data_IF_585480359357
#
_entry.id   IF_585480359357
#
_cell.length_a   1.000
_cell.length_b   1.000
_cell.length_c   1.000
_cell.angle_alpha   90.00
_cell.angle_beta   90.00
_cell.angle_gamma   90.00
#
_symmetry.space_group_name_H-M   'P 1'
#
loop_
_entity.id
_entity.type
_entity.pdbx_description
1 polymer ?
#
# COMPACT_ATOMS: atom_id res chain seq x y z
N UNK A 1 11.64 -9.83 10.77
CA UNK A 1 9.99 -10.08 10.53
C UNK A 1 9.75 -10.61 11.61
N UNK A 2 8.73 -10.59 12.63
CA UNK A 2 7.68 -11.67 13.53
C UNK A 2 6.60 -11.24 13.26
N UNK A 3 5.63 -12.45 13.58
CA UNK A 3 3.85 -12.41 13.78
C UNK A 3 3.50 -11.99 15.07
N UNK A 4 2.40 -11.10 14.87
CA UNK A 4 1.73 -10.78 16.35
C UNK A 4 0.70 -11.93 16.44
N UNK A 5 0.51 -12.51 17.54
CA UNK A 5 -0.71 -13.21 17.77
C UNK A 5 -1.58 -12.31 18.49
N UNK A 6 -2.88 -12.78 18.34
CA UNK A 6 -3.87 -11.78 19.18
C UNK A 6 -3.93 -11.51 20.37
N UNK A 7 -4.45 -9.88 20.85
CA UNK A 7 -4.32 -9.67 22.37
C UNK A 7 -2.66 -8.82 22.23
N UNK A 8 -3.08 -8.32 23.43
CA UNK A 8 -1.23 -7.29 23.65
C UNK A 8 -0.14 -7.99 23.68
N UNK A 9 0.80 -7.84 22.97
CA UNK A 9 2.21 -8.38 22.99
C UNK A 9 2.96 -7.34 22.71
N UNK A 10 4.23 -7.38 23.80
CA UNK A 10 5.44 -7.06 23.39
C UNK A 10 6.87 -7.14 22.84
N UNK A 11 7.27 -6.67 21.73
CA UNK A 11 8.37 -6.93 20.88
C UNK A 11 9.42 -6.52 21.29
N UNK A 12 10.72 -6.89 21.39
CA UNK A 12 11.91 -6.36 21.26
C UNK A 12 12.51 -6.09 19.77
N UNK A 13 12.44 -5.01 19.02
CA UNK A 13 13.03 -4.63 17.93
C UNK A 13 14.20 -4.35 17.61
N UNK A 14 14.42 -3.93 18.39
CA UNK A 14 16.44 -4.14 18.66
C UNK A 14 16.78 -4.12 20.22
N UNK A 15 18.33 -4.61 19.99
CA UNK A 15 18.78 -4.33 21.58
C UNK A 15 20.58 -4.21 21.10
N UNK A 16 20.91 -3.95 21.98
CA UNK A 16 23.10 -3.60 21.81
C UNK A 16 23.01 -2.65 20.84
N UNK A 17 22.14 -1.56 20.80
CA UNK A 17 22.39 -0.57 19.26
C UNK A 17 23.53 -0.05 20.20
N UNK A 18 24.19 0.72 18.76
CA UNK A 18 25.94 1.79 19.58
C UNK A 18 25.06 3.35 19.89
N UNK A 19 26.06 3.62 20.73
CA UNK A 19 25.34 5.26 20.26
C UNK A 19 25.45 6.11 19.54
N UNK A 20 24.10 6.29 19.07
CA UNK A 20 23.97 7.22 18.20
C UNK A 20 22.66 7.49 17.85
N UNK A 21 22.18 7.98 16.27
CA UNK A 21 20.88 8.50 16.27
C UNK A 21 20.43 7.15 15.75
N UNK A 22 19.31 6.15 15.49
CA UNK A 22 18.89 5.31 14.93
C UNK A 22 17.31 5.56 14.27
N UNK A 23 17.02 5.13 13.14
CA UNK A 23 15.74 5.07 12.75
C UNK A 23 15.44 3.47 12.37
N UNK A 24 13.95 3.80 13.59
CA UNK A 24 13.29 2.07 13.25
C UNK A 24 12.12 2.23 12.77
N UNK A 25 11.64 1.49 11.40
CA UNK A 25 10.75 0.95 10.58
C UNK A 25 9.84 0.46 10.85
N UNK A 26 8.59 0.43 11.04
CA UNK A 26 7.92 -0.86 12.26
C UNK A 26 6.16 -0.90 9.75
N UNK A 27 6.60 -2.00 9.58
CA UNK A 27 5.91 -2.29 8.75
C UNK A 27 4.94 -3.27 8.61
N UNK A 28 3.39 -2.78 8.50
CA UNK A 28 2.12 -4.16 8.43
C UNK A 28 2.49 -4.99 6.91
N UNK A 29 2.44 -6.20 6.72
CA UNK A 29 2.86 -6.59 5.56
C UNK A 29 1.34 -6.90 5.33
N UNK A 30 0.79 -7.56 6.37
CA UNK A 30 -0.61 -8.41 6.29
C UNK A 30 -1.88 -7.64 5.99
N UNK A 31 -2.57 -7.69 4.72
CA UNK A 31 -3.85 -7.13 4.88
C UNK A 31 -4.79 -7.61 5.18
N UNK A 32 -4.87 -9.18 5.39
CA UNK A 32 -6.03 -9.81 5.55
C UNK A 32 -6.34 -10.06 6.84
N UNK A 33 -7.18 -9.60 7.29
CA UNK A 33 -8.29 -10.17 8.76
C UNK A 33 -7.71 -10.20 9.48
N UNK A 34 -7.23 -8.79 9.91
CA UNK A 34 -6.81 -8.42 11.14
C UNK A 34 -6.41 -7.09 11.25
N UNK A 35 -7.28 -6.29 12.86
CA UNK A 35 -6.92 -5.14 12.55
C UNK A 35 -5.09 -5.38 13.58
N UNK A 36 -4.75 -4.01 13.68
CA UNK A 36 -3.95 -3.79 14.35
C UNK A 36 -3.24 -2.75 15.22
N UNK A 37 -3.24 -2.42 16.69
CA UNK A 37 -3.17 -1.47 17.04
C UNK A 37 -1.58 -1.51 17.20
N UNK A 38 -1.01 -0.33 17.47
CA UNK A 38 0.27 0.09 18.03
C UNK A 38 0.08 1.00 19.35
N UNK A 39 0.40 0.64 20.21
CA UNK A 39 0.42 0.90 21.71
C UNK A 39 1.67 1.99 21.92
N UNK A 40 2.57 2.17 21.16
CA UNK A 40 3.51 2.77 21.50
C UNK A 40 4.80 1.77 21.71
N UNK A 41 6.01 2.64 21.59
CA UNK A 41 7.47 2.30 21.88
C UNK A 41 8.27 2.68 23.07
N UNK A 42 8.57 1.35 23.66
CA UNK A 42 9.44 1.35 25.09
C UNK A 42 10.98 1.76 24.85
N UNK A 43 11.43 2.23 25.27
CA UNK A 43 12.84 2.72 24.99
C UNK A 43 13.46 2.26 26.38
N UNK A 44 14.84 1.78 26.32
CA UNK A 44 15.43 1.82 27.69
C UNK A 44 17.15 2.92 27.50
N UNK A 45 17.22 3.27 28.08
CA UNK A 45 18.75 4.24 27.35
C UNK A 45 18.68 5.33 26.49
N UNK A 46 17.36 5.61 26.27
CA UNK A 46 17.30 6.40 24.97
C UNK A 46 16.31 7.28 25.20
N UNK A 47 15.99 8.20 24.40
CA UNK A 47 14.99 9.11 24.07
C UNK A 47 14.40 9.00 22.88
N UNK A 48 12.75 9.06 22.27
CA UNK A 48 12.40 9.63 21.10
C UNK A 48 13.53 10.98 20.53
N UNK A 49 13.88 11.19 19.17
CA UNK A 49 14.21 12.34 18.54
C UNK A 49 13.14 13.07 17.66
N UNK A 50 12.93 14.19 17.74
CA UNK A 50 12.29 14.55 16.50
C UNK A 50 11.92 13.78 15.36
N UNK A 51 10.71 14.22 14.91
CA UNK A 51 10.50 13.62 13.87
C UNK A 51 11.08 14.15 12.49
N UNK A 52 12.17 12.71 11.79
CA UNK A 52 12.32 13.53 10.36
C UNK A 52 11.44 14.46 9.51
N UNK A 53 12.35 15.24 9.49
CA UNK A 53 11.46 16.10 7.49
C UNK A 53 10.62 14.61 6.74
N UNK A 54 9.21 15.27 6.49
CA UNK A 54 8.64 14.80 5.30
C UNK A 54 9.38 14.71 4.23
N UNK A 55 9.12 12.99 3.37
CA UNK A 55 9.60 13.23 1.90
C UNK A 55 8.99 14.81 1.30
N UNK A 56 9.88 14.91 0.30
CA UNK A 56 9.04 16.18 -0.76
C UNK A 56 8.90 15.77 -1.99
N UNK A 57 8.77 14.25 -2.00
CA UNK A 57 8.08 13.45 -3.37
C UNK A 57 7.23 12.36 -2.73
N UNK A 58 5.63 12.33 -3.22
CA UNK A 58 4.23 11.74 -2.81
C UNK A 58 4.49 10.90 -4.02
N UNK A 59 3.83 10.00 -3.86
CA UNK A 59 3.51 9.00 -4.86
C UNK A 59 2.59 7.92 -4.28
N UNK A 60 1.39 7.85 -5.17
CA UNK A 60 0.30 7.28 -4.39
C UNK A 60 -0.06 6.34 -5.61
N UNK A 61 -0.36 4.48 -5.20
CA UNK A 61 -0.82 3.18 -5.80
C UNK A 61 -1.71 2.94 -6.05
N UNK A 62 -2.35 2.66 -7.33
CA UNK A 62 -3.78 1.95 -7.46
C UNK A 62 -3.62 0.44 -8.07
N UNK A 63 -3.86 -0.82 -7.08
CA UNK A 63 -3.45 -1.75 -7.76
C UNK A 63 -4.01 -2.77 -7.07
N UNK A 64 -4.02 -3.85 -7.56
CA UNK A 64 -4.67 -5.82 -7.39
C UNK A 64 -3.45 -6.17 -6.44
N UNK A 65 -3.46 -7.26 -6.56
CA UNK A 65 -2.59 -8.53 -6.12
C UNK A 65 -1.48 -8.47 -5.81
N UNK A 66 -0.86 -7.71 -6.71
CA UNK A 66 0.89 -7.53 -7.23
C UNK A 66 1.22 -6.19 -6.89
N UNK A 67 0.46 -5.14 -6.43
CA UNK A 67 0.94 -4.15 -5.59
C UNK A 67 0.50 -4.37 -4.24
N UNK A 68 -0.78 -5.13 -3.73
CA UNK A 68 -0.48 -5.72 -2.67
C UNK A 68 0.00 -6.82 -1.67
N UNK A 69 1.45 -7.19 -2.84
CA UNK A 69 2.16 -7.94 -2.45
C UNK A 69 1.77 -9.42 -2.23
N UNK A 70 0.71 -10.08 -3.05
CA UNK A 70 0.05 -11.28 -3.02
C UNK A 70 1.29 -12.21 -3.05
N UNK A 71 1.60 -13.53 -1.88
CA UNK A 71 2.52 -14.48 -2.42
C UNK A 71 3.69 -14.04 -2.56
N UNK A 72 4.39 -12.75 -2.35
CA UNK A 72 5.81 -12.07 -2.45
C UNK A 72 6.78 -12.83 -1.89
N UNK A 73 6.54 -12.86 -0.53
CA UNK A 73 7.50 -13.50 0.48
C UNK A 73 7.11 -15.31 0.86
N UNK A 74 6.02 -15.62 0.11
CA UNK A 74 5.89 -17.43 -0.14
C UNK A 74 7.12 -17.88 -0.32
N UNK A 75 7.36 -19.18 0.08
CA UNK A 75 7.99 -20.39 -0.41
C UNK A 75 7.19 -21.11 -0.98
N UNK A 76 7.92 -22.30 -1.74
CA UNK A 76 7.33 -23.56 -2.52
C UNK A 76 6.04 -24.26 -1.46
N UNK A 77 5.07 -23.90 -1.39
CA UNK A 77 4.05 -25.01 -1.16
C UNK A 77 3.63 -24.33 0.36
N UNK A 78 3.78 -22.93 0.49
CA UNK A 78 3.43 -22.11 1.82
C UNK A 78 1.58 -21.76 1.16
N UNK A 79 1.18 -21.19 2.36
CA UNK A 79 -0.19 -20.49 2.00
C UNK A 79 0.00 -19.09 1.71
N UNK A 80 -0.31 -18.86 0.20
CA UNK A 80 -0.15 -17.51 0.08
C UNK A 80 -0.44 -16.52 0.62
N UNK A 81 -1.88 -16.49 1.45
CA UNK A 81 -2.73 -15.23 2.21
C UNK A 81 -1.28 -15.16 3.65
N UNK A 82 -0.67 -15.22 4.02
CA UNK A 82 0.00 -15.96 5.17
C UNK A 82 1.82 -14.87 4.66
N UNK A 83 1.96 -14.97 3.22
CA UNK A 83 3.44 -14.67 2.90
C UNK A 83 3.21 -13.21 1.76
N UNK A 84 2.75 -12.18 2.57
CA UNK A 84 2.27 -10.88 1.69
C UNK A 84 3.46 -10.45 1.83
N UNK A 85 3.79 -9.13 1.16
CA UNK A 85 5.11 -8.75 1.25
C UNK A 85 4.72 -6.88 0.66
N UNK A 86 3.63 -6.49 0.92
CA UNK A 86 3.66 -4.64 0.61
C UNK A 86 4.78 -4.08 0.61
N UNK A 87 5.95 -4.30 1.65
CA UNK A 87 7.16 -3.47 1.41
C UNK A 87 8.15 -3.81 0.24
N UNK A 88 8.01 -4.78 -0.06
CA UNK A 88 8.85 -5.15 -0.83
C UNK A 88 7.94 -5.25 -2.84
N UNK A 89 7.36 -4.96 -2.68
CA UNK A 89 6.55 -4.47 -3.88
C UNK A 89 6.79 -3.62 -4.50
N UNK A 90 6.98 -3.68 -6.09
CA UNK A 90 7.19 -2.47 -7.49
C UNK A 90 6.68 -1.27 -6.22
N UNK A 91 6.06 -0.82 -5.49
CA UNK A 91 5.80 0.73 -5.05
C UNK A 91 6.87 0.75 -3.82
N UNK A 92 6.64 -0.18 -3.10
CA UNK A 92 7.43 0.45 -1.97
C UNK A 92 9.45 0.37 -2.07
N UNK A 93 9.43 -0.53 -3.26
CA UNK A 93 10.87 -0.30 -4.05
C UNK A 93 10.77 0.78 -4.85
N UNK A 94 10.52 1.30 -5.62
CA UNK A 94 10.02 2.89 -6.09
C UNK A 94 9.87 3.92 -5.26
N UNK A 95 9.35 3.98 -4.34
CA UNK A 95 8.98 4.98 -3.67
C UNK A 95 10.40 5.40 -2.67
N UNK A 96 11.27 4.26 -1.92
CA UNK A 96 12.73 4.01 -1.84
C UNK A 96 13.75 4.66 -2.68
N UNK A 97 13.65 3.93 -3.79
CA UNK A 97 14.46 4.58 -4.59
C UNK A 97 14.53 6.15 -4.85
N UNK A 98 12.67 6.73 -5.38
CA UNK A 98 12.97 8.19 -5.52
C UNK A 98 12.68 9.07 -3.82
N UNK A 99 13.23 8.27 -2.74
CA UNK A 99 13.28 9.39 -1.58
C UNK A 99 11.61 9.36 -1.05
N UNK A 100 10.70 9.36 -1.77
CA UNK A 100 9.40 9.29 -1.57
C UNK A 100 8.46 8.63 -0.63
N UNK A 101 7.54 9.55 -0.14
CA UNK A 101 6.63 8.99 0.59
C UNK A 101 5.17 8.23 -0.27
N UNK A 102 4.90 7.08 0.00
CA UNK A 102 3.57 6.61 -0.68
C UNK A 102 2.50 6.24 0.08
N UNK A 103 1.30 6.28 -0.50
CA UNK A 103 0.15 5.75 -0.55
C UNK A 103 0.26 4.43 -1.57
N UNK A 104 -0.60 3.29 -0.60
CA UNK A 104 -1.10 1.78 -1.58
C UNK A 104 -2.22 1.37 -1.19
N UNK A 105 -3.12 1.69 -2.33
CA UNK A 105 -4.22 1.74 -2.40
C UNK A 105 -4.68 0.10 -2.71
N UNK A 106 -4.65 -1.26 -2.74
CA UNK A 106 -4.63 -2.22 -3.19
C UNK A 106 -5.61 -3.37 -2.84
N UNK A 107 -6.05 -3.91 -3.42
CA UNK A 107 -6.89 -5.37 -2.78
C UNK A 107 -6.52 -6.58 -3.47
N UNK A 108 -6.16 -7.96 -3.50
CA UNK A 108 -5.81 -9.02 -3.87
C UNK A 108 -7.15 -8.85 -4.75
N UNK A 109 -7.48 -9.36 -5.79
CA UNK A 109 -8.27 -9.63 -7.15
C UNK A 109 -9.09 -8.88 -7.31
N UNK A 110 -8.67 -7.19 -6.97
CA UNK A 110 -9.76 -6.39 -7.41
C UNK A 110 -9.57 -5.90 -8.87
N UNK A 111 -10.29 -5.20 -9.44
CA UNK A 111 -10.93 -5.31 -10.56
C UNK A 111 -10.93 -3.53 -10.97
N UNK A 112 -10.71 -3.14 -12.09
CA UNK A 112 -11.27 -1.46 -12.00
C UNK A 112 -12.50 -1.13 -11.36
N UNK A 113 -13.79 -1.74 -11.87
CA UNK A 113 -14.88 -1.73 -11.23
C UNK A 113 -14.96 -1.52 -9.77
N UNK A 114 -14.26 -2.23 -8.70
CA UNK A 114 -13.73 -2.27 -7.48
C UNK A 114 -13.54 -1.31 -7.54
N UNK A 115 -12.17 -1.44 -7.82
CA UNK A 115 -11.79 -0.25 -7.34
C UNK A 115 -12.19 1.37 -7.48
N UNK A 116 -13.33 1.47 -8.07
CA UNK A 116 -14.09 2.58 -8.43
C UNK A 116 -14.67 2.90 -6.46
N UNK A 117 -15.04 1.96 -6.04
CA UNK A 117 -15.70 1.79 -4.77
C UNK A 117 -15.14 1.87 -3.48
N UNK A 118 -13.93 1.93 -3.74
CA UNK A 118 -12.69 1.96 -2.80
C UNK A 118 -11.61 2.76 -2.74
N UNK A 119 -11.41 3.24 -3.46
CA UNK A 119 -9.96 4.90 -4.32
C UNK A 119 -10.22 5.94 -3.05
N UNK A 120 -11.19 6.08 -2.65
CA UNK A 120 -11.58 7.21 -1.37
C UNK A 120 -11.94 6.56 -0.43
N UNK A 121 -11.71 5.58 0.41
CA UNK A 121 -12.00 5.07 1.76
C UNK A 121 -10.60 5.24 2.48
N UNK A 122 -11.08 5.50 3.71
CA UNK A 122 -10.00 5.38 4.61
C UNK A 122 -9.33 3.92 5.41
N UNK A 123 -10.79 2.93 5.25
CA UNK A 123 -10.43 1.64 5.67
C UNK A 123 -11.04 0.81 4.59
N UNK A 124 -10.65 -0.51 4.28
CA UNK A 124 -11.26 -1.35 3.40
C UNK A 124 -12.96 -1.91 3.43
N UNK A 125 -13.32 -1.75 5.10
CA UNK A 125 -14.54 -2.49 5.69
C UNK A 125 -15.06 -1.55 5.86
N UNK A 126 -15.19 -0.08 6.10
CA UNK A 126 -15.85 0.65 6.29
C UNK A 126 -15.93 1.75 4.77
N UNK A 127 -17.40 2.31 4.61
CA UNK A 127 -17.99 3.34 3.71
C UNK A 127 -17.27 4.41 3.91
N UNK A 128 -16.98 4.95 5.45
CA UNK A 128 -17.52 6.11 6.05
C UNK A 128 -16.67 6.25 7.52
N UNK A 129 -15.41 7.59 7.39
CA UNK A 129 -15.54 8.64 6.06
C UNK A 129 -14.79 8.38 5.47
N UNK A 130 -14.90 8.80 4.27
CA UNK A 130 -14.19 8.86 2.88
C UNK A 130 -13.07 9.60 3.15
N UNK A 131 -11.90 9.27 2.50
CA UNK A 131 -10.81 9.49 2.17
C UNK A 131 -10.78 11.22 1.80
N UNK A 132 -9.90 11.78 3.13
CA UNK A 132 -9.99 13.29 2.22
C UNK A 132 -8.15 13.84 1.23
N UNK A 133 -8.75 13.73 0.35
CA UNK A 133 -7.56 14.02 -0.73
C UNK A 133 -7.01 15.21 -0.41
N UNK A 134 -6.74 16.32 0.09
CA UNK A 134 -6.47 17.46 0.66
C UNK A 134 -5.40 16.94 1.54
N UNK A 135 -5.32 15.75 2.52
CA UNK A 135 -4.47 15.57 3.49
C UNK A 135 -3.04 14.99 2.86
N UNK A 136 -3.07 14.42 1.59
CA UNK A 136 -2.31 13.73 0.76
C UNK A 136 -2.35 14.16 -0.63
N UNK A 137 -1.29 15.22 -1.16
CA UNK A 137 -1.30 15.31 -2.70
C UNK A 137 -0.42 14.64 -3.50
N UNK A 138 -0.39 13.64 -3.83
CA UNK A 138 0.87 13.35 -4.57
C UNK A 138 1.34 13.86 -6.11
N UNK A 139 2.65 13.94 -6.10
CA UNK A 139 3.09 14.26 -7.55
C UNK A 139 2.68 13.15 -8.60
N UNK A 140 2.91 12.20 -8.18
CA UNK A 140 2.18 11.12 -9.20
C UNK A 140 1.45 9.85 -8.68
N UNK A 141 0.39 9.63 -9.71
CA UNK A 141 -0.54 8.59 -8.96
C UNK A 141 -0.13 7.37 -10.16
N UNK A 142 -0.31 5.93 -9.95
CA UNK A 142 0.69 4.85 -10.50
C UNK A 142 -0.84 4.08 -10.16
N UNK A 143 -1.25 3.36 -11.48
CA UNK A 143 -2.04 2.69 -11.58
C UNK A 143 -2.29 1.19 -12.43
N UNK A 144 -2.15 0.42 -11.58
CA UNK A 144 -2.08 -1.16 -12.53
C UNK A 144 -2.51 -1.91 -11.89
N UNK A 145 -4.38 -1.99 -12.81
CA UNK A 145 -5.38 -2.47 -13.09
C UNK A 145 -5.95 -3.65 -14.08
N UNK A 146 -6.78 -4.21 -13.71
CA UNK A 146 -7.55 -4.95 -15.19
C UNK A 146 -7.22 -5.71 -15.40
N UNK A 147 -5.87 -6.19 -14.63
CA UNK A 147 -5.83 -8.20 -15.31
C UNK A 147 -6.55 -9.18 -14.38
N UNK A 148 -7.57 -8.17 -13.65
CA UNK A 148 -8.92 -9.19 -13.17
C UNK A 148 -10.08 -8.98 -13.86
N UNK A 149 -9.92 -8.12 -14.65
CA UNK A 149 -11.28 -8.13 -15.43
C UNK A 149 -11.62 -8.49 -17.15
N UNK A 150 -10.19 -8.89 -17.41
CA UNK A 150 -10.29 -9.46 -18.24
C UNK A 150 -11.11 -11.16 -18.49
N UNK A 151 -10.73 -11.52 -17.13
CA UNK A 151 -11.98 -12.86 -17.07
C UNK A 151 -13.38 -12.76 -17.00
N UNK A 152 -14.15 -11.63 -17.60
CA UNK A 152 -15.59 -11.20 -17.52
C UNK A 152 -15.91 -10.27 -17.86
N UNK A 153 -15.24 -9.37 -18.59
CA UNK A 153 -15.48 -8.26 -19.20
C UNK A 153 -15.19 -7.94 -20.92
N UNK A 154 -16.02 -7.34 -21.41
CA UNK A 154 -15.53 -7.42 -22.87
C UNK A 154 -14.27 -6.19 -23.33
N UNK A 155 -13.47 -5.97 -24.19
CA UNK A 155 -12.39 -4.87 -24.39
C UNK A 155 -13.08 -3.55 -24.45
N UNK A 156 -14.04 -3.47 -24.69
CA UNK A 156 -14.81 -2.09 -24.71
C UNK A 156 -15.48 -1.75 -23.66
N UNK A 157 -15.71 -3.06 -22.57
CA UNK A 157 -16.05 -2.58 -21.26
C UNK A 157 -14.95 -2.24 -20.83
N UNK A 158 -13.94 -3.40 -20.57
CA UNK A 158 -12.51 -2.94 -19.77
C UNK A 158 -11.82 -1.51 -20.15
N UNK A 159 -12.39 -0.71 -21.14
CA UNK A 159 -11.68 0.56 -22.19
C UNK A 159 -12.46 1.76 -21.39
N UNK A 160 -14.12 1.11 -21.47
CA UNK A 160 -14.53 2.44 -20.46
C UNK A 160 -14.33 2.00 -18.63
N UNK A 161 -13.83 1.11 -18.54
CA UNK A 161 -13.78 0.99 -16.85
C UNK A 161 -12.05 1.49 -16.49
N UNK A 162 -11.52 1.94 -17.76
CA UNK A 162 -10.10 2.72 -17.71
C UNK A 162 -10.56 4.07 -17.37
N UNK A 163 -11.44 4.49 -18.35
CA UNK A 163 -11.70 5.84 -18.65
C UNK A 163 -12.57 6.46 -17.45
N UNK A 164 -13.10 5.61 -16.95
CA UNK A 164 -14.13 5.68 -15.49
C UNK A 164 -13.39 6.28 -14.24
N UNK A 165 -12.43 5.13 -13.72
CA UNK A 165 -11.28 4.90 -12.96
C UNK A 165 -10.00 6.14 -13.29
N UNK A 166 -10.09 6.54 -14.53
CA UNK A 166 -8.79 7.95 -14.80
C UNK A 166 -9.52 9.09 -14.46
N UNK A 167 -10.98 9.15 -14.97
CA UNK A 167 -11.63 10.32 -14.21
C UNK A 167 -11.22 10.82 -12.61
N UNK A 168 -11.93 9.40 -12.04
CA UNK A 168 -11.80 9.70 -11.04
C UNK A 168 -10.95 10.09 -10.32
N UNK A 169 -9.71 9.65 -10.64
CA UNK A 169 -8.26 9.97 -10.02
C UNK A 169 -7.89 11.16 -10.39
N UNK A 170 -7.96 11.66 -11.67
CA UNK A 170 -7.99 13.06 -12.46
C UNK A 170 -8.77 13.96 -11.11
N UNK A 171 -9.71 13.11 -10.71
CA UNK A 171 -10.94 14.64 -10.06
C UNK A 171 -10.04 14.84 -8.27
N UNK A 172 -9.58 13.22 -8.02
CA UNK A 172 -9.12 13.59 -6.71
C UNK A 172 -7.80 14.20 -6.57
N UNK A 173 -7.09 14.05 -7.93
CA UNK A 173 -5.40 14.10 -8.22
C UNK A 173 -5.18 15.49 -9.35
N UNK A 174 -6.11 17.06 -9.32
CA UNK A 174 -5.86 17.26 -10.70
C UNK A 174 -4.39 17.95 -11.05
N UNK A 175 -3.34 17.86 -10.52
CA UNK A 175 -2.46 18.04 -10.68
C UNK A 175 -1.54 17.23 -11.05
N UNK A 176 -1.63 15.68 -10.13
CA UNK A 176 -0.59 14.98 -10.23
C UNK A 176 -0.69 14.13 -11.50
N UNK A 177 0.38 13.41 -11.99
CA UNK A 177 0.85 13.01 -13.12
C UNK A 177 0.80 11.65 -12.83
N UNK A 178 -0.52 10.88 -14.15
CA UNK A 178 -1.14 9.46 -13.75
C UNK A 178 -0.41 9.15 -14.67
N UNK A 179 0.02 7.78 -14.12
CA UNK A 179 0.92 6.43 -14.93
C UNK A 179 0.19 5.36 -14.91
N UNK A 180 -0.60 4.68 -15.71
CA UNK A 180 -0.97 3.40 -16.41
C UNK A 180 -0.09 2.35 -16.70
N UNK A 181 0.25 1.60 -16.00
CA UNK A 181 1.08 0.37 -17.00
C UNK A 181 0.65 -0.81 -16.42
N UNK A 182 1.09 -1.57 -17.89
CA UNK A 182 0.79 -2.99 -18.07
C UNK A 182 1.66 -3.83 -17.32
N UNK A 183 1.08 -4.91 -16.32
CA UNK A 183 1.48 -5.64 -15.22
C UNK A 183 2.09 -6.97 -15.54
N UNK A 184 2.37 -7.93 -14.99
CA UNK A 184 2.11 -9.15 -15.05
C UNK A 184 0.79 -10.00 -15.00
N UNK A 185 0.78 -10.71 -15.74
CA UNK A 185 -0.41 -11.16 -16.57
C UNK A 185 -1.01 -10.59 -17.11
N UNK A 186 -1.33 -9.68 -18.10
CA UNK A 186 -1.37 -9.18 -19.46
C UNK A 186 -0.91 -10.20 -20.56
N UNK A 187 -1.90 -10.67 -21.25
CA UNK A 187 -1.52 -10.90 -22.83
C UNK A 187 -1.79 -10.61 -23.75
#
# INVERSE_FOLDING_TARGET
RFNAPSGVGRYTLAEGLESGAHKVELVKETYVGTNWTLHGFTLTGAGLLAAPDTASRHIEFYGDSNLAGYSLMSEQNESANRMVGCHYTYAGITARAFGADYHNVSVSGETLRGMKNLYDREDYFDTEPSWDFDRYTPDAVVMNLGANDIWGASENTIKQRYVDMLDLLRAAHPDAHIVVYNGWGWD
#
